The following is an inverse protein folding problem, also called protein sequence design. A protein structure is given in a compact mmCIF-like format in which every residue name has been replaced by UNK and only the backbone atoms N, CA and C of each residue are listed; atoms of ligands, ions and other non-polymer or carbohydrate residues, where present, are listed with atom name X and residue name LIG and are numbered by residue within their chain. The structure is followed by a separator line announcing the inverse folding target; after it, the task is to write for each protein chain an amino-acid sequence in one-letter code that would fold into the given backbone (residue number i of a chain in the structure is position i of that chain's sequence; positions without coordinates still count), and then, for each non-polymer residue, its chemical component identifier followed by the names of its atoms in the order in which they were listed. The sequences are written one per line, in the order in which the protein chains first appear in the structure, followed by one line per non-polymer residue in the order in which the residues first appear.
data_IF_447846608111
#
_entry.id   IF_447846608111
#
_cell.length_a   1.000
_cell.length_b   1.000
_cell.length_c   1.000
_cell.angle_alpha   90.00
_cell.angle_beta   90.00
_cell.angle_gamma   90.00
#
_symmetry.space_group_name_H-M   'P 1'
#
loop_
_entity.id
_entity.type
_entity.pdbx_description
1 polymer ?
#
# COMPACT_ATOMS: atom_id res chain seq x y z
N UNK A 1 50.70 -12.47 -25.06
CA UNK A 1 51.50 -13.24 -24.12
C UNK A 1 49.98 -14.99 -23.23
N UNK A 2 50.06 -15.94 -23.38
CA UNK A 2 49.61 -16.38 -23.18
C UNK A 2 48.86 -16.39 -21.71
N UNK A 3 47.25 -16.40 -21.16
CA UNK A 3 46.91 -16.05 -19.52
C UNK A 3 47.38 -17.27 -19.35
N UNK A 4 48.44 -17.43 -17.62
CA UNK A 4 49.03 -17.74 -17.32
C UNK A 4 47.69 -18.79 -16.75
N UNK A 5 47.63 -20.18 -16.70
CA UNK A 5 47.01 -21.13 -16.19
C UNK A 5 46.77 -20.47 -14.26
N UNK A 6 45.74 -19.89 -13.55
CA UNK A 6 45.37 -19.71 -12.36
C UNK A 6 46.22 -21.21 -11.19
N UNK A 7 47.03 -20.95 -10.60
CA UNK A 7 46.90 -21.81 -9.45
C UNK A 7 46.24 -22.62 -9.09
N UNK A 8 46.58 -23.87 -8.33
CA UNK A 8 45.64 -24.47 -7.47
C UNK A 8 45.01 -23.55 -6.46
N UNK A 9 45.70 -23.04 -5.84
CA UNK A 9 45.25 -22.31 -4.57
C UNK A 9 44.13 -21.07 -5.40
N UNK A 10 44.51 -20.56 -6.27
CA UNK A 10 43.92 -19.26 -6.83
C UNK A 10 42.65 -19.76 -7.05
N UNK A 11 42.25 -21.50 -7.99
CA UNK A 11 41.04 -21.87 -8.34
C UNK A 11 40.59 -22.39 -6.98
N UNK A 12 40.87 -22.54 -5.75
CA UNK A 12 39.89 -22.59 -4.91
C UNK A 12 39.77 -21.26 -3.96
N UNK A 13 40.33 -20.18 -4.23
CA UNK A 13 40.08 -18.80 -3.56
C UNK A 13 38.72 -18.38 -4.48
N UNK A 14 38.65 -18.55 -6.04
CA UNK A 14 37.79 -18.14 -7.01
C UNK A 14 36.11 -18.83 -6.51
N UNK A 15 36.25 -20.25 -6.25
CA UNK A 15 35.34 -21.35 -5.92
C UNK A 15 34.92 -20.97 -4.39
N UNK A 16 35.64 -20.55 -3.59
CA UNK A 16 35.13 -20.15 -2.47
C UNK A 16 34.42 -18.80 -2.41
N UNK A 17 35.14 -17.87 -3.47
CA UNK A 17 34.15 -15.93 -3.49
C UNK A 17 32.48 -16.50 -4.31
N UNK A 18 32.82 -17.77 -4.79
CA UNK A 18 31.23 -18.18 -5.75
C UNK A 18 30.37 -18.84 -5.06
N UNK A 19 30.63 -19.64 -4.05
CA UNK A 19 30.46 -20.11 -3.29
C UNK A 19 29.42 -19.59 -2.28
N UNK A 20 30.28 -18.50 -1.74
CA UNK A 20 29.90 -16.98 -0.86
C UNK A 20 29.13 -16.37 -1.51
N UNK A 21 29.44 -15.90 -2.58
CA UNK A 21 28.39 -15.05 -3.14
C UNK A 21 26.58 -15.68 -3.61
N UNK A 22 26.66 -17.27 -4.18
CA UNK A 22 25.70 -17.62 -4.38
C UNK A 22 24.95 -18.19 -2.85
N UNK A 23 25.80 -18.54 -1.61
CA UNK A 23 25.08 -18.49 -0.52
C UNK A 23 24.46 -17.26 0.12
N UNK A 24 24.98 -16.00 -0.30
CA UNK A 24 24.62 -14.80 0.17
C UNK A 24 23.14 -14.47 -0.52
N UNK A 25 22.94 -14.80 -2.05
CA UNK A 25 21.72 -14.42 -3.09
C UNK A 25 20.84 -15.43 -2.72
N UNK A 26 21.21 -16.62 -1.97
CA UNK A 26 20.05 -17.60 -1.66
C UNK A 26 19.37 -17.24 -0.47
N UNK A 27 20.81 -16.64 0.57
CA UNK A 27 19.83 -16.26 1.79
C UNK A 27 19.19 -14.73 1.69
N UNK A 28 19.61 -13.92 0.95
CA UNK A 28 18.91 -13.03 0.73
C UNK A 28 17.32 -13.54 0.00
N UNK A 29 17.18 -14.24 -0.79
CA UNK A 29 16.31 -14.25 -1.87
C UNK A 29 15.44 -15.03 -0.60
N UNK A 30 15.77 -16.41 0.58
CA UNK A 30 14.95 -16.66 1.27
C UNK A 30 14.49 -15.64 2.37
N UNK A 31 15.08 -14.32 2.77
CA UNK A 31 14.55 -13.48 3.58
C UNK A 31 13.99 -12.73 3.07
N UNK A 32 13.56 -12.43 1.80
CA UNK A 32 12.87 -11.11 1.22
C UNK A 32 11.76 -12.19 0.52
N UNK A 33 11.03 -13.11 0.95
CA UNK A 33 9.99 -13.86 -0.28
C UNK A 33 8.44 -13.14 0.55
N UNK A 34 7.44 -12.82 -0.42
CA UNK A 34 6.15 -13.08 -0.23
C UNK A 34 6.15 -14.37 0.09
N UNK A 35 4.76 -14.24 0.84
CA UNK A 35 4.32 -15.63 1.13
C UNK A 35 2.96 -15.66 0.89
N UNK A 36 1.68 -16.80 -0.40
CA UNK A 36 0.86 -16.55 -0.20
C UNK A 36 0.21 -17.21 1.14
N UNK A 37 -0.85 -16.19 1.33
CA UNK A 37 -1.44 -16.82 2.57
C UNK A 37 -2.61 -18.19 2.57
N UNK A 38 -2.08 -18.63 3.29
CA UNK A 38 -3.04 -19.94 3.22
C UNK A 38 -4.22 -19.86 3.30
N UNK A 39 -5.60 -20.72 2.52
CA UNK A 39 -6.97 -20.59 3.22
C UNK A 39 -7.70 -19.60 2.21
N UNK A 40 -7.15 -18.55 1.79
CA UNK A 40 -7.70 -17.46 0.67
C UNK A 40 -7.97 -18.53 -0.26
N UNK A 41 -9.43 -18.22 -1.26
CA UNK A 41 -9.95 -18.57 -2.57
C UNK A 41 -10.13 -16.87 -3.21
N UNK A 42 -9.56 -17.36 -4.35
CA UNK A 42 -10.11 -16.10 -5.31
C UNK A 42 -10.38 -14.23 -4.67
N UNK A 43 -9.01 -13.63 -3.99
CA UNK A 43 -9.60 -12.28 -3.17
C UNK A 43 -9.35 -11.39 -4.34
N UNK A 44 -10.47 -10.60 -4.37
CA UNK A 44 -10.94 -10.05 -5.01
C UNK A 44 -10.16 -7.98 -4.06
N UNK A 45 -10.42 -8.06 -3.42
CA UNK A 45 -9.92 -7.02 -2.34
C UNK A 45 -9.04 -7.00 -1.24
N UNK A 46 -8.08 -6.67 -0.65
CA UNK A 46 -7.66 -6.44 0.75
C UNK A 46 -7.53 -5.44 1.08
N UNK A 47 -7.96 -5.58 2.52
CA UNK A 47 -7.42 -3.95 3.28
C UNK A 47 -6.66 -4.35 4.62
N UNK A 48 -6.04 -3.96 5.65
CA UNK A 48 -5.41 -4.02 6.59
C UNK A 48 -5.20 -2.92 7.31
N UNK A 49 -5.05 -3.14 8.94
CA UNK A 49 -4.05 -2.26 9.63
C UNK A 49 -4.09 -2.84 11.28
N UNK A 50 -2.63 -2.34 11.49
CA UNK A 50 -2.06 -2.84 12.81
C UNK A 50 -2.36 -4.22 13.03
N UNK A 51 -1.31 -5.14 12.37
CA UNK A 51 -1.54 -6.70 12.15
C UNK A 51 -2.96 -7.14 12.02
N UNK A 52 -3.78 -7.07 11.61
CA UNK A 52 -4.97 -7.53 11.06
C UNK A 52 -4.50 -7.36 9.71
N UNK A 53 -5.60 -8.09 8.50
CA UNK A 53 -5.52 -8.58 7.60
C UNK A 53 -7.08 -8.92 6.89
N UNK A 54 -7.68 -8.31 6.30
CA UNK A 54 -9.21 -8.82 5.30
C UNK A 54 -9.38 -8.64 4.37
N UNK A 55 -9.75 -10.05 3.71
CA UNK A 55 -9.71 -10.00 2.17
C UNK A 55 -11.13 -10.61 1.95
N UNK A 56 -11.57 -9.83 0.84
CA UNK A 56 -12.68 -9.90 0.31
C UNK A 56 -12.93 -10.99 -0.86
N UNK A 57 -13.26 -12.28 -0.99
CA UNK A 57 -13.31 -13.31 -1.59
C UNK A 57 -14.35 -13.36 -2.69
N UNK A 58 -14.43 -13.48 -3.95
CA UNK A 58 -15.97 -13.96 -4.27
C UNK A 58 -15.45 -15.07 -5.80
N UNK A 59 -15.96 -15.97 -5.23
CA UNK A 59 -16.12 -17.66 -5.90
C UNK A 59 -16.73 -17.08 -7.55
N UNK A 60 -15.99 -17.45 -8.57
CA UNK A 60 -16.32 -17.08 -9.39
C UNK A 60 -17.51 -18.04 -10.29
N UNK A 61 -18.03 -19.13 -9.70
CA UNK A 61 -18.96 -20.28 -10.45
C UNK A 61 -20.07 -20.06 -9.22
N UNK A 62 -20.38 -19.80 -8.19
CA UNK A 62 -21.38 -19.71 -7.53
C UNK A 62 -21.90 -18.09 -7.05
N UNK A 63 -20.93 -17.48 -7.35
CA UNK A 63 -20.75 -15.52 -7.34
C UNK A 63 -21.22 -15.37 -5.55
N UNK A 64 -21.02 -16.26 -5.09
CA UNK A 64 -21.13 -16.18 -3.53
C UNK A 64 -19.76 -14.89 -2.80
N UNK A 65 -20.16 -14.37 -2.11
CA UNK A 65 -19.04 -13.39 -1.79
C UNK A 65 -18.35 -14.38 -0.09
N UNK A 66 -16.89 -14.08 0.50
CA UNK A 66 -16.57 -14.81 1.83
C UNK A 66 -15.71 -13.66 1.89
N UNK A 67 -15.62 -13.70 3.09
CA UNK A 67 -15.00 -12.34 3.91
C UNK A 67 -13.91 -13.12 5.20
N UNK A 68 -12.38 -13.27 4.69
CA UNK A 68 -11.59 -14.15 5.69
C UNK A 68 -10.74 -12.48 6.51
N UNK A 69 -10.14 -12.95 7.36
CA UNK A 69 -9.79 -12.16 8.68
C UNK A 69 -8.42 -13.27 9.38
N UNK A 70 -7.15 -12.38 9.10
CA UNK A 70 -6.49 -12.71 9.77
C UNK A 70 -5.66 -12.22 10.56
N UNK A 71 -5.18 -12.66 11.56
CA UNK A 71 -4.24 -11.79 12.23
C UNK A 71 -2.51 -12.52 12.22
N UNK A 72 -1.58 -11.11 11.29
CA UNK A 72 -0.76 -11.95 10.90
C UNK A 72 0.44 -12.22 11.82
N UNK A 73 0.24 -11.71 13.06
CA UNK A 73 0.85 -12.44 14.10
C UNK A 73 1.08 -13.86 14.69
N UNK A 74 -0.32 -13.84 13.94
CA UNK A 74 -1.10 -15.47 15.29
C UNK A 74 -0.98 -16.42 13.57
N UNK A 75 -0.76 -16.03 12.73
CA UNK A 75 -1.16 -16.94 11.25
C UNK A 75 -2.37 -17.82 11.22
N UNK A 76 -3.53 -17.23 12.06
CA UNK A 76 -4.84 -17.94 12.19
C UNK A 76 -5.78 -16.99 11.20
N UNK A 77 -6.54 -17.47 10.11
CA UNK A 77 -7.53 -17.31 10.00
C UNK A 77 -8.44 -17.51 10.20
N UNK A 78 -9.63 -16.25 10.21
CA UNK A 78 -11.16 -16.58 10.69
C UNK A 78 -11.79 -15.93 9.58
N UNK A 79 -13.27 -16.33 9.60
CA UNK A 79 -14.17 -16.45 9.07
C UNK A 79 -15.31 -15.13 9.24
N UNK A 80 -15.80 -14.42 8.58
CA UNK A 80 -16.87 -13.25 8.85
C UNK A 80 -18.17 -13.69 8.91
N UNK A 81 -19.25 -14.17 9.77
CA UNK A 81 -20.41 -15.02 9.56
C UNK A 81 -21.41 -13.51 9.48
N UNK A 82 -22.42 -13.80 8.87
CA UNK A 82 -23.46 -12.78 8.65
C UNK A 82 -24.69 -13.77 7.90
N UNK A 83 -25.26 -12.53 7.57
CA UNK A 83 -26.33 -12.52 6.05
C UNK A 83 -25.20 -12.18 4.38
N UNK A 84 -25.50 -12.92 4.02
CA UNK A 84 -24.58 -13.04 2.68
C UNK A 84 -24.65 -11.86 2.26
N UNK A 85 -23.58 -11.42 1.54
CA UNK A 85 -23.73 -10.27 0.25
C UNK A 85 -23.95 -10.52 -0.84
N UNK A 86 -24.49 -9.45 -1.63
CA UNK A 86 -24.93 -9.96 -2.68
C UNK A 86 -24.22 -9.43 -3.73
N UNK A 87 -22.77 -8.76 -3.39
CA UNK A 87 -21.72 -8.63 -4.33
C UNK A 87 -21.05 -8.06 -3.13
N UNK A 88 -19.24 -7.67 -3.29
CA UNK A 88 -18.35 -7.69 -2.77
C UNK A 88 -18.31 -5.83 -1.94
N UNK A 89 -18.35 -6.45 -0.92
CA UNK A 89 -18.37 -5.04 0.45
C UNK A 89 -16.85 -4.20 0.31
N UNK A 90 -16.88 -2.76 0.10
CA UNK A 90 -15.84 -2.16 0.41
C UNK A 90 -15.75 -2.47 2.00
N UNK A 91 -14.41 -2.49 2.79
CA UNK A 91 -14.01 -2.45 3.86
C UNK A 91 -12.88 -1.16 4.09
N UNK A 92 -13.60 -1.18 5.59
CA UNK A 92 -12.64 -0.17 6.03
C UNK A 92 -12.22 -0.77 7.27
N UNK A 93 -10.88 -0.49 7.83
CA UNK A 93 -10.41 -1.34 9.00
C UNK A 93 -9.34 -0.09 9.79
N UNK A 94 -9.76 -0.11 10.92
CA UNK A 94 -8.45 0.85 12.25
C UNK A 94 -8.12 -0.45 13.49
N UNK A 95 -6.95 -0.91 13.77
CA UNK A 95 -6.88 -1.31 14.70
C UNK A 95 -7.84 -2.76 14.45
N UNK A 96 -8.66 -3.04 16.14
CA UNK A 96 -9.49 -4.37 15.47
C UNK A 96 -10.96 -3.80 15.22
N UNK A 97 -11.32 -2.61 14.72
CA UNK A 97 -12.44 -2.55 14.12
C UNK A 97 -12.44 -2.37 12.84
N UNK A 98 -13.57 -2.91 12.37
CA UNK A 98 -14.00 -3.76 11.04
C UNK A 98 -15.05 -3.08 10.59
N UNK A 99 -14.83 -2.43 9.26
CA UNK A 99 -16.66 -2.23 8.67
C UNK A 99 -16.08 -2.78 7.37
N UNK A 100 -17.57 -3.10 7.06
CA UNK A 100 -18.07 -3.67 5.65
C UNK A 100 -19.28 -3.15 5.13
N UNK A 101 -19.33 -2.26 4.12
CA UNK A 101 -20.53 -1.47 3.25
C UNK A 101 -20.17 -1.93 1.73
N UNK A 102 -21.67 -2.10 1.71
CA UNK A 102 -21.96 -1.51 0.62
C UNK A 102 -22.65 0.02 0.22
N UNK A 103 -23.14 0.34 -0.70
CA UNK A 103 -23.72 1.56 -1.16
C UNK A 103 -25.46 1.80 -0.15
N UNK A 104 -25.96 0.56 0.41
CA UNK A 104 -26.78 0.65 1.39
C UNK A 104 -26.97 -0.08 2.36
N UNK A 105 -26.15 -1.07 3.08
CA UNK A 105 -25.79 -1.62 3.86
C UNK A 105 -24.49 -1.51 4.94
N UNK A 106 -24.35 -1.48 6.00
CA UNK A 106 -23.21 -1.34 7.07
C UNK A 106 -23.35 -2.04 8.47
N UNK A 107 -21.94 -2.90 7.90
CA UNK A 107 -22.01 -3.95 9.23
C UNK A 107 -20.59 -3.69 9.85
N UNK A 108 -20.58 -3.40 10.95
CA UNK A 108 -19.53 -3.08 12.27
C UNK A 108 -19.03 -4.79 12.94
N UNK A 109 -17.94 -4.89 12.72
CA UNK A 109 -17.19 -6.09 13.76
C UNK A 109 -16.30 -5.14 14.84
N UNK A 110 -16.10 -5.94 15.77
CA UNK A 110 -14.59 -5.60 16.86
C UNK A 110 -14.48 -7.09 16.68
N UNK A 111 -12.73 -7.18 16.08
CA UNK A 111 -12.24 -7.88 15.77
C UNK A 111 -11.00 -8.85 17.34
N UNK A 112 -11.46 -9.93 17.87
CA UNK A 112 -10.86 -10.22 19.28
C UNK A 112 -9.84 -11.45 18.11
N UNK A 113 -8.66 -11.50 19.04
CA UNK A 113 -7.50 -12.43 18.36
C UNK A 113 -7.89 -13.85 19.27
N UNK A 114 -7.94 -15.13 18.72
CA UNK A 114 -8.14 -16.27 18.60
C UNK A 114 -9.67 -16.77 18.51
N UNK A 115 -10.23 -15.50 18.14
CA UNK A 115 -12.20 -15.94 17.72
C UNK A 115 -11.33 -16.65 16.23
N UNK A 116 -12.60 -17.53 16.08
CA UNK A 116 -12.50 -18.21 14.96
C UNK A 116 -13.79 -17.86 13.69
N UNK A 117 -14.73 -17.39 14.22
CA UNK A 117 -15.64 -16.71 13.87
C UNK A 117 -16.37 -15.21 14.27
N UNK A 118 -16.77 -14.41 13.68
CA UNK A 118 -16.60 -12.92 13.85
C UNK A 118 -18.17 -12.74 13.40
N UNK A 119 -18.77 -11.75 14.57
CA UNK A 119 -20.37 -11.28 14.28
C UNK A 119 -20.54 -10.13 14.01
N UNK A 120 -21.75 -9.34 13.34
CA UNK A 120 -21.38 -8.10 13.44
C UNK A 120 -21.78 -7.37 15.12
N UNK A 121 -21.65 -6.11 15.36
CA UNK A 121 -22.16 -5.31 17.28
C UNK A 121 -23.20 -5.37 16.31
N UNK A 122 -23.15 -4.71 15.23
CA UNK A 122 -24.83 -3.88 14.47
C UNK A 122 -24.47 -4.20 12.93
N UNK A 123 -25.49 -4.25 12.46
CA UNK A 123 -26.12 -4.14 10.82
C UNK A 123 -27.25 -2.96 11.25
N UNK A 124 -26.64 -1.96 10.17
CA UNK A 124 -27.72 -1.09 9.64
C UNK A 124 -27.68 -0.64 7.96
N UNK A 125 -29.07 -0.28 7.47
CA UNK A 125 -29.46 -0.52 6.23
C UNK A 125 -29.72 1.16 6.21
N UNK A 126 -28.81 1.98 5.16
CA UNK A 126 -28.90 3.28 5.12
C UNK A 126 -30.14 3.29 3.49
N UNK A 127 -30.85 4.75 4.37
CA UNK A 127 -31.53 5.15 3.86
C UNK A 127 -31.67 5.89 2.22
N UNK A 128 -30.10 6.90 2.68
CA UNK A 128 -29.15 7.20 1.16
C UNK A 128 -28.21 6.47 1.17
N UNK A 129 -27.62 6.54 0.08
CA UNK A 129 -26.12 5.56 -0.62
C UNK A 129 -24.82 6.44 0.51
N UNK A 130 -24.83 5.11 0.33
CA UNK A 130 -23.02 5.52 1.14
C UNK A 130 -21.90 5.23 0.41
N UNK A 131 -21.41 6.15 0.19
CA UNK A 131 -20.32 6.47 -0.67
C UNK A 131 -18.82 5.87 -0.40
N UNK A 132 -18.42 6.11 1.09
CA UNK A 132 -17.66 5.40 1.68
C UNK A 132 -17.20 5.39 3.16
N UNK A 133 -16.58 5.36 3.69
CA UNK A 133 -16.61 4.74 5.06
C UNK A 133 -15.14 4.54 5.61
N UNK A 134 -15.13 5.31 6.96
CA UNK A 134 -13.49 5.18 7.49
C UNK A 134 -13.77 5.06 9.49
N UNK A 135 -12.83 4.59 9.65
CA UNK A 135 -13.01 4.50 10.98
C UNK A 135 -11.78 5.21 11.56
N UNK A 136 -12.69 6.40 12.35
CA UNK A 136 -11.57 7.32 13.50
C UNK A 136 -11.77 6.48 14.90
N UNK A 137 -10.91 7.28 15.99
CA UNK A 137 -10.93 6.99 17.17
C UNK A 137 -11.59 8.47 18.53
N UNK A 138 -12.09 8.15 18.95
CA UNK A 138 -12.77 9.18 19.88
C UNK A 138 -11.45 9.31 20.94
N UNK A 139 -11.83 10.67 21.81
CA UNK A 139 -10.44 10.58 22.70
C UNK A 139 -10.35 9.45 23.98
N UNK A 140 -11.49 9.15 23.69
CA UNK A 140 -11.33 7.58 24.88
C UNK A 140 -10.54 6.23 24.20
N UNK A 141 -10.71 6.57 22.86
CA UNK A 141 -9.39 5.14 22.03
C UNK A 141 -11.24 3.98 21.70
N UNK A 142 -12.35 4.66 21.53
CA UNK A 142 -13.46 4.39 21.37
C UNK A 142 -13.59 4.29 19.76
N UNK A 143 -13.71 3.52 19.00
CA UNK A 143 -14.28 3.43 17.37
C UNK A 143 -15.15 4.28 16.81
N UNK A 144 -14.97 5.34 16.12
CA UNK A 144 -15.89 6.25 16.10
C UNK A 144 -16.03 6.09 14.23
N UNK A 145 -17.51 5.36 13.47
CA UNK A 145 -17.88 5.40 12.31
C UNK A 145 -17.59 6.32 11.23
N UNK A 146 -17.00 7.12 10.72
CA UNK A 146 -17.01 8.00 9.49
C UNK A 146 -18.00 7.66 8.36
N UNK A 147 -18.81 7.89 7.94
CA UNK A 147 -19.84 7.68 6.84
C UNK A 147 -19.90 8.25 5.76
N UNK A 148 -19.54 8.80 4.74
CA UNK A 148 -19.84 9.59 3.59
C UNK A 148 -20.73 9.55 2.66
N UNK A 149 -21.73 10.56 2.31
CA UNK A 149 -23.07 10.63 1.59
C UNK A 149 -22.80 11.55 0.44
N UNK A 150 -23.72 11.49 -0.40
CA UNK A 150 -23.43 12.16 -1.50
C UNK A 150 -23.57 13.70 -1.02
N UNK A 151 -24.25 14.16 0.11
CA UNK A 151 -24.37 15.87 0.14
C UNK A 151 -23.48 16.13 2.29
N UNK A 152 -23.14 14.95 2.86
CA UNK A 152 -22.95 15.33 3.95
C UNK A 152 -22.33 14.07 4.55
N UNK A 153 -21.32 14.32 5.05
CA UNK A 153 -20.17 13.02 6.17
C UNK A 153 -21.19 12.94 7.58
N UNK A 154 -21.43 11.73 7.76
CA UNK A 154 -21.92 11.20 9.45
C UNK A 154 -20.99 10.85 10.23
N UNK A 155 -20.81 10.89 11.31
CA UNK A 155 -20.01 10.09 12.41
C UNK A 155 -20.36 9.55 13.43
N UNK A 156 -20.53 8.54 13.83
CA UNK A 156 -21.71 7.78 14.92
C UNK A 156 -20.92 7.01 15.55
N UNK A 157 -20.71 6.63 16.63
CA UNK A 157 -20.37 5.89 17.32
C UNK A 157 -20.99 4.19 17.11
N UNK A 158 -20.21 3.09 17.91
CA UNK A 158 -20.97 1.71 17.57
C UNK A 158 -21.99 1.61 18.43
N UNK A 159 -22.84 2.73 19.41
CA UNK A 159 -24.24 2.64 20.22
C UNK A 159 -25.14 3.65 18.40
N UNK A 160 -24.47 3.61 17.50
CA UNK A 160 -25.17 4.28 16.64
C UNK A 160 -25.67 5.91 16.73
N UNK A 161 -25.40 6.82 17.92
CA UNK A 161 -25.92 7.96 17.98
C UNK A 161 -24.66 8.66 17.33
N UNK A 162 -25.61 9.53 16.33
CA UNK A 162 -24.44 10.71 15.38
C UNK A 162 -23.56 11.54 16.56
N UNK A 163 -22.26 11.76 16.32
CA UNK A 163 -21.21 12.56 17.14
C UNK A 163 -21.20 13.54 16.42
N UNK A 164 -22.10 14.36 16.21
CA UNK A 164 -22.36 15.48 15.48
C UNK A 164 -21.35 16.46 14.70
N UNK A 165 -20.98 15.97 13.39
CA UNK A 165 -20.10 16.29 12.33
C UNK A 165 -20.83 16.70 11.32
N UNK A 166 -21.20 17.82 10.86
CA UNK A 166 -21.46 18.21 9.58
C UNK A 166 -20.32 19.19 8.87
N UNK A 167 -19.81 19.04 7.83
CA UNK A 167 -19.71 19.67 6.87
C UNK A 167 -20.51 19.79 5.66
N UNK A 168 -21.82 20.86 5.77
CA UNK A 168 -22.53 21.08 4.81
C UNK A 168 -21.93 21.80 3.55
N UNK A 169 -22.32 21.54 2.79
CA UNK A 169 -22.62 21.78 0.87
C UNK A 169 -21.58 21.66 0.47
N UNK A 170 -20.41 20.75 0.83
CA UNK A 170 -19.48 19.97 0.11
C UNK A 170 -19.60 18.91 -0.53
N UNK A 171 -19.25 18.46 -1.67
CA UNK A 171 -18.89 17.21 -2.46
C UNK A 171 -17.99 16.39 -1.89
N UNK A 172 -18.29 15.25 -1.32
CA UNK A 172 -17.72 14.04 -0.53
C UNK A 172 -17.76 13.18 -1.67
N UNK A 173 -16.20 12.56 -1.71
CA UNK A 173 -16.25 11.52 -2.44
C UNK A 173 -15.58 10.03 -1.75
N UNK A 174 -14.37 10.58 -1.32
CA UNK A 174 -13.44 9.98 -0.33
C UNK A 174 -13.16 10.34 1.21
N UNK A 175 -13.07 9.12 2.16
CA UNK A 175 -12.93 9.69 3.25
C UNK A 175 -11.58 8.88 4.00
N UNK A 176 -11.00 9.38 4.68
CA UNK A 176 -9.85 8.31 5.31
C UNK A 176 -9.87 9.17 6.64
N UNK A 177 -9.44 7.98 7.68
CA UNK A 177 -9.26 8.67 9.31
C UNK A 177 -8.58 7.62 10.04
N UNK A 178 -7.76 8.62 10.92
CA UNK A 178 -6.55 7.62 11.77
C UNK A 178 -6.51 8.49 12.73
N UNK A 179 -6.76 7.81 14.13
CA UNK A 179 -6.70 8.30 15.50
C UNK A 179 -8.40 9.13 15.61
N UNK A 180 -7.65 10.28 16.02
CA UNK A 180 -8.72 11.02 15.97
C UNK A 180 -9.21 12.30 14.93
N UNK A 181 -8.68 12.33 13.80
CA UNK A 181 -8.34 13.19 12.33
C UNK A 181 -9.24 12.15 11.27
N UNK A 182 -9.43 13.29 10.87
CA UNK A 182 -11.05 12.66 9.97
C UNK A 182 -10.03 13.27 8.27
N UNK A 183 -9.83 13.15 7.59
CA UNK A 183 -9.93 13.31 5.86
C UNK A 183 -10.57 13.29 4.96
N UNK A 184 -11.00 14.31 4.15
CA UNK A 184 -11.67 14.34 3.02
C UNK A 184 -11.24 14.79 1.44
N UNK A 185 -11.52 14.42 0.96
CA UNK A 185 -11.68 15.24 -0.61
C UNK A 185 -12.50 16.31 -0.80
N UNK A 186 -12.13 17.80 -1.26
CA UNK A 186 -12.65 18.75 -1.41
C UNK A 186 -13.15 18.73 -3.36
N UNK A 187 -14.12 18.08 -3.46
CA UNK A 187 -15.30 17.83 -4.78
C UNK A 187 -15.50 19.24 -5.51
N UNK A 188 -15.51 20.08 -4.84
CA UNK A 188 -15.73 21.71 -4.90
C UNK A 188 -14.52 22.56 -5.38
N UNK A 189 -13.98 22.36 -4.62
CA UNK A 189 -12.36 23.24 -5.24
C UNK A 189 -11.48 23.18 -6.28
N UNK A 190 -11.27 24.15 -7.09
CA UNK A 190 -10.60 24.10 -8.37
C UNK A 190 -9.09 24.00 -8.22
N UNK A 191 -8.79 23.20 -7.37
CA UNK A 191 -7.37 22.51 -6.73
C UNK A 191 -7.60 21.24 -6.02
N UNK A 192 -6.54 20.18 -5.92
CA UNK A 192 -6.95 19.06 -5.94
C UNK A 192 -6.80 19.46 -4.11
N UNK A 193 -8.00 19.32 -3.37
CA UNK A 193 -7.47 19.58 -2.02
C UNK A 193 -8.11 18.62 -0.74
N UNK A 194 -7.61 18.40 0.03
CA UNK A 194 -7.48 17.43 1.58
C UNK A 194 -7.80 18.33 2.54
N UNK A 195 -9.50 18.11 3.04
CA UNK A 195 -9.79 18.80 4.41
C UNK A 195 -9.12 17.83 5.39
N UNK A 196 -8.62 18.15 6.45
CA UNK A 196 -8.21 17.38 7.42
C UNK A 196 -8.62 18.19 8.88
N UNK A 197 -9.63 17.15 9.67
CA UNK A 197 -10.29 17.87 11.31
C UNK A 197 -10.05 16.72 11.97
N UNK A 198 -10.34 17.08 13.58
CA UNK A 198 -10.01 16.36 14.04
C UNK A 198 -11.57 16.39 15.20
N UNK A 199 -12.16 15.30 15.16
CA UNK A 199 -13.79 15.20 15.41
C UNK A 199 -13.87 15.39 17.18
N UNK A 200 -12.45 15.26 17.45
CA UNK A 200 -13.17 16.21 19.24
C UNK A 200 -12.97 17.94 18.82
N UNK A 201 -12.60 18.18 17.75
CA UNK A 201 -12.44 20.00 17.49
C UNK A 201 -11.56 20.22 17.84
N UNK A 202 -10.89 21.18 17.34
CA UNK A 202 -9.53 22.46 17.53
C UNK A 202 -8.60 22.41 16.67
N UNK A 203 -8.61 21.08 15.22
CA UNK A 203 -7.98 21.39 13.98
C UNK A 203 -8.68 21.12 12.66
N UNK A 204 -8.41 21.69 12.00
CA UNK A 204 -9.38 21.90 10.88
C UNK A 204 -8.14 22.68 10.01
N UNK A 205 -7.72 21.95 8.74
CA UNK A 205 -6.38 22.13 7.73
C UNK A 205 -7.38 22.16 6.67
N UNK A 206 -6.98 22.80 5.19
CA UNK A 206 -7.24 22.44 4.20
C UNK A 206 -5.36 22.17 3.76
N UNK A 207 -5.60 21.49 3.08
CA UNK A 207 -4.48 20.98 1.97
C UNK A 207 -4.38 20.98 0.52
N UNK A 208 -3.93 21.73 0.44
CA UNK A 208 -4.00 21.73 -1.43
C UNK A 208 -2.67 21.15 -1.74
N UNK A 209 -3.11 20.14 -2.70
CA UNK A 209 -2.06 18.95 -3.41
C UNK A 209 -0.99 19.22 -4.30
N UNK A 210 0.05 19.28 -4.36
CA UNK A 210 1.11 19.57 -5.45
C UNK A 210 1.49 18.69 -6.20
N UNK A 211 0.65 17.98 -7.36
CA UNK A 211 1.10 16.67 -8.02
C UNK A 211 1.96 16.93 -9.22
N UNK A 212 2.31 18.56 -9.10
CA UNK A 212 3.21 19.25 -10.32
C UNK A 212 4.62 18.00 -10.31
N UNK A 213 4.97 17.86 -11.97
CA UNK A 213 6.42 17.06 -12.03
C UNK A 213 7.15 18.18 -12.42
N UNK A 214 8.14 18.03 -13.51
CA UNK A 214 9.31 18.76 -13.70
C UNK A 214 8.30 19.15 -15.16
N UNK A 215 8.41 20.34 -15.82
CA UNK A 215 7.86 20.96 -17.20
C UNK A 215 8.35 19.75 -18.13
N UNK A 216 9.28 19.49 -18.46
CA UNK A 216 9.89 18.86 -19.29
C UNK A 216 9.45 17.26 -19.00
N UNK A 217 8.80 16.89 -17.91
CA UNK A 217 7.86 15.65 -18.05
C UNK A 217 6.29 15.54 -18.18
N UNK A 218 5.73 16.62 -17.86
CA UNK A 218 4.81 17.40 -18.73
C UNK A 218 4.83 17.01 -19.77
N UNK A 219 5.65 17.88 -20.67
CA UNK A 219 5.49 18.14 -21.84
C UNK A 219 5.85 16.84 -22.43
N UNK A 220 6.46 15.80 -22.18
CA UNK A 220 6.62 14.42 -22.83
C UNK A 220 5.06 13.72 -22.50
N UNK A 221 4.40 13.82 -21.54
CA UNK A 221 3.67 13.42 -21.73
C UNK A 221 2.37 13.78 -22.19
N UNK A 222 2.17 15.13 -22.50
CA UNK A 222 1.41 15.74 -23.11
C UNK A 222 1.45 15.64 -24.81
N UNK A 223 2.72 15.46 -25.28
CA UNK A 223 3.37 14.62 -26.35
C UNK A 223 3.01 13.23 -26.57
N UNK A 224 2.91 12.26 -25.74
CA UNK A 224 2.74 10.89 -25.95
C UNK A 224 1.15 10.61 -26.17
N UNK A 225 0.22 11.31 -24.93
CA UNK A 225 -1.26 11.07 -24.94
C UNK A 225 -1.86 12.02 -25.80
N UNK A 226 -1.48 12.68 -26.12
CA UNK A 226 -2.32 14.10 -26.50
C UNK A 226 -3.43 14.87 -25.96
N UNK A 227 -3.26 14.38 -24.44
CA UNK A 227 -4.16 15.23 -23.00
C UNK A 227 -3.33 16.39 -22.37
N UNK A 228 -3.53 16.80 -22.25
CA UNK A 228 -2.73 18.18 -21.61
C UNK A 228 -3.09 18.33 -20.03
N UNK A 229 -1.64 17.98 -19.60
CA UNK A 229 -1.68 18.03 -17.86
C UNK A 229 -2.30 19.63 -17.93
N UNK A 230 -3.52 18.82 -16.46
CA UNK A 230 -4.73 19.90 -15.96
C UNK A 230 -4.35 20.38 -14.48
N UNK A 231 -3.41 20.51 -14.30
CA UNK A 231 -3.49 20.64 -12.72
C UNK A 231 -4.52 21.66 -11.89
N UNK A 232 -5.86 22.37 -12.49
CA UNK A 232 -6.74 23.54 -12.66
C UNK A 232 -7.79 22.73 -12.46
N UNK A 233 -7.60 21.50 -13.04
CA UNK A 233 -9.22 20.79 -12.93
C UNK A 233 -8.32 18.87 -12.03
N UNK A 234 -7.52 19.30 -11.22
CA UNK A 234 -7.03 18.09 -10.98
C UNK A 234 -7.97 17.74 -9.40
N UNK A 235 -8.40 16.52 -10.02
CA UNK A 235 -9.13 15.54 -8.38
C UNK A 235 -8.72 14.53 -7.88
N UNK A 236 -9.00 14.62 -6.74
CA UNK A 236 -8.62 13.57 -5.63
C UNK A 236 -9.05 12.56 -5.67
N UNK A 237 -8.49 11.22 -6.23
CA UNK A 237 -9.29 9.90 -6.68
C UNK A 237 -9.19 8.90 -5.67
N UNK A 238 -8.27 9.22 -4.84
CA UNK A 238 -8.43 8.03 -3.88
C UNK A 238 -7.61 8.51 -2.60
N UNK A 239 -7.47 7.71 -1.40
CA UNK A 239 -6.33 8.71 -0.44
C UNK A 239 -6.97 7.36 0.85
N UNK A 240 -5.59 7.56 1.44
CA UNK A 240 -5.25 6.83 2.62
C UNK A 240 -4.22 7.91 3.86
N UNK A 241 -5.06 7.45 5.22
CA UNK A 241 -3.85 9.08 6.09
C UNK A 241 -3.58 7.89 7.55
N UNK A 242 -2.47 8.28 7.91
CA UNK A 242 -2.05 8.15 9.63
C UNK A 242 -1.94 9.21 10.12
N UNK A 243 -1.51 9.11 11.36
CA UNK A 243 -1.93 10.27 12.27
C UNK A 243 -0.95 11.65 12.01
N UNK A 244 0.04 11.56 10.98
CA UNK A 244 0.73 12.80 10.46
C UNK A 244 1.23 12.98 9.01
N UNK A 245 0.58 11.85 8.39
CA UNK A 245 0.20 11.67 6.89
C UNK A 245 -0.74 11.83 6.22
N UNK A 246 -1.61 12.31 5.05
CA UNK A 246 -2.08 11.93 4.17
C UNK A 246 -0.95 11.31 2.72
N UNK A 247 -1.74 10.34 2.39
CA UNK A 247 -1.31 10.43 0.87
C UNK A 247 -2.93 10.05 -0.18
N UNK A 248 -2.36 10.84 -1.40
CA UNK A 248 -3.89 10.82 -2.35
C UNK A 248 -3.11 10.81 -3.76
N UNK A 249 -3.81 9.93 -4.26
CA UNK A 249 -3.88 9.70 -5.14
C UNK A 249 -4.87 10.70 -6.30
N UNK A 250 -3.89 11.29 -7.26
CA UNK A 250 -4.17 12.92 -8.19
C UNK A 250 -4.46 12.52 -9.31
N UNK A 251 -5.72 12.75 -9.74
CA UNK A 251 -6.16 12.96 -11.31
C UNK A 251 -5.75 13.96 -12.09
N UNK A 252 -4.70 13.98 -12.64
CA UNK A 252 -3.85 15.42 -13.58
C UNK A 252 -4.42 15.32 -15.06
N UNK A 253 -4.96 14.34 -15.34
CA UNK A 253 -5.20 14.36 -17.25
C UNK A 253 -4.99 13.17 -17.52
N UNK A 254 -3.53 12.75 -18.05
CA UNK A 254 -2.84 11.87 -18.80
C UNK A 254 -2.61 10.57 -17.55
N UNK A 255 -2.32 11.02 -16.26
CA UNK A 255 -2.11 10.12 -15.48
C UNK A 255 -2.34 10.33 -14.37
N UNK A 256 -2.60 9.48 -12.92
CA UNK A 256 -2.42 9.74 -11.79
C UNK A 256 -1.17 9.45 -11.13
N UNK A 257 -1.24 10.63 -9.71
CA UNK A 257 0.13 10.20 -9.24
C UNK A 257 -0.34 10.13 -7.63
N UNK A 258 0.58 9.86 -7.41
CA UNK A 258 0.68 9.32 -5.72
C UNK A 258 1.43 10.28 -4.61
N UNK A 259 0.40 11.81 -3.87
CA UNK A 259 1.42 12.32 -3.57
C UNK A 259 1.44 12.35 -2.02
N UNK A 260 2.43 12.13 -1.50
CA UNK A 260 2.59 12.22 0.82
C UNK A 260 2.23 13.56 0.43
N UNK A 261 1.65 14.24 1.60
CA UNK A 261 1.75 15.43 2.58
C UNK A 261 1.57 14.95 4.15
N UNK A 262 2.64 16.00 4.96
CA UNK A 262 2.97 16.03 6.17
C UNK A 262 1.40 16.71 6.54
N UNK A 263 0.55 16.66 7.22
CA UNK A 263 -0.30 16.83 7.81
C UNK A 263 0.02 18.32 8.63
N UNK A 264 0.88 18.32 9.41
CA UNK A 264 1.45 19.29 10.42
C UNK A 264 2.12 20.53 9.98
N UNK A 265 3.17 20.02 8.95
CA UNK A 265 4.03 21.37 8.30
C UNK A 265 3.79 21.37 7.00
N UNK A 266 2.73 20.95 6.45
CA UNK A 266 2.27 20.78 5.02
C UNK A 266 3.46 20.59 3.80
N UNK A 267 4.60 20.13 4.34
CA UNK A 267 5.54 19.46 3.22
C UNK A 267 5.09 18.33 2.26
N UNK A 268 5.45 18.30 0.92
CA UNK A 268 4.57 17.44 0.48
C UNK A 268 5.50 17.33 -0.60
N UNK A 269 5.62 15.72 -1.34
CA UNK A 269 6.36 14.91 -2.30
C UNK A 269 5.64 13.96 -3.02
N UNK A 270 5.58 13.94 -4.17
CA UNK A 270 5.50 13.15 -4.93
C UNK A 270 6.08 11.86 -5.07
N UNK A 271 5.15 10.82 -4.76
CA UNK A 271 5.93 9.44 -4.49
C UNK A 271 6.43 8.81 -5.62
N UNK A 272 5.29 8.54 -7.25
CA UNK A 272 4.80 8.02 -8.30
C UNK A 272 6.33 8.45 -9.27
N UNK A 273 6.69 7.89 -9.92
CA UNK A 273 7.26 7.98 -11.70
C UNK A 273 5.87 8.82 -12.03
N UNK A 274 6.47 10.13 -12.17
CA UNK A 274 5.16 11.40 -12.67
C UNK A 274 4.84 10.65 -13.90
N UNK A 275 5.47 10.14 -15.16
CA UNK A 275 5.00 9.52 -15.95
C UNK A 275 4.27 8.16 -16.21
N UNK A 276 4.42 7.76 -15.39
CA UNK A 276 3.21 6.13 -14.75
C UNK A 276 1.88 6.62 -14.41
N UNK A 277 0.96 5.38 -14.20
CA UNK A 277 -0.35 5.72 -13.73
C UNK A 277 -0.37 4.94 -12.22
N UNK A 278 -0.45 6.12 -11.52
CA UNK A 278 -0.49 5.34 -10.20
C UNK A 278 -2.16 5.25 -9.45
N UNK A 279 -2.03 4.35 -8.31
CA UNK A 279 -3.47 4.00 -7.79
C UNK A 279 -2.46 3.33 -6.15
N UNK A 280 -4.03 3.04 -5.77
CA UNK A 280 -4.37 2.22 -4.15
C UNK A 280 -3.16 2.76 -3.31
N UNK A 281 -3.20 3.96 -2.86
CA UNK A 281 -2.42 4.44 -1.48
C UNK A 281 -3.13 3.35 -0.31
N UNK A 282 -1.81 3.38 0.17
CA UNK A 282 -2.02 3.13 1.90
C UNK A 282 -0.57 3.60 2.73
N UNK A 283 -1.17 4.50 3.57
CA UNK A 283 0.32 4.90 4.85
C UNK A 283 -0.37 4.12 6.00
N UNK A 284 0.71 3.68 6.49
CA UNK A 284 0.69 3.27 7.94
C UNK A 284 2.48 3.26 8.51
N UNK A 285 3.04 3.51 9.84
CA UNK A 285 4.08 3.31 10.64
C UNK A 285 5.13 3.90 9.48
N UNK A 286 5.21 5.13 9.39
CA UNK A 286 6.18 5.82 8.53
C UNK A 286 6.52 5.25 7.58
N UNK A 287 5.56 4.27 6.34
CA UNK A 287 5.60 3.56 5.22
C UNK A 287 4.48 4.44 4.47
N UNK A 288 4.44 4.01 2.97
CA UNK A 288 3.40 4.13 1.98
C UNK A 288 3.72 3.21 1.16
N UNK A 289 2.65 2.20 1.07
CA UNK A 289 2.42 1.23 -0.20
C UNK A 289 1.42 2.15 -1.19
N UNK A 290 1.73 1.76 -2.35
CA UNK A 290 1.12 2.25 -3.41
C UNK A 290 1.16 1.15 -5.24
N UNK A 291 0.48 1.53 -6.21
CA UNK A 291 0.55 0.83 -7.35
C UNK A 291 1.19 1.83 -8.58
N UNK A 292 1.89 1.21 -9.25
CA UNK A 292 2.58 1.97 -10.29
C UNK A 292 2.34 0.99 -11.42
N UNK A 293 2.20 1.16 -13.27
CA UNK A 293 2.18 0.84 -13.84
C UNK A 293 3.40 1.09 -14.65
N UNK A 294 4.44 0.28 -14.46
CA UNK A 294 5.95 0.54 -15.10
C UNK A 294 6.18 0.28 -16.53
N UNK A 295 6.53 1.43 -17.04
CA UNK A 295 6.63 1.47 -18.62
C UNK A 295 5.40 2.04 -19.19
N UNK A 296 4.05 2.21 -18.30
CA UNK A 296 3.07 3.11 -18.94
C UNK A 296 3.32 3.72 -20.16
N UNK A 297 2.15 3.90 -21.31
CA UNK A 297 1.94 4.92 -22.21
C UNK A 297 1.11 4.78 -22.94
N UNK A 298 0.23 5.78 -23.23
CA UNK A 298 -0.65 6.48 -23.86
C UNK A 298 -0.83 6.33 -24.86
N UNK A 299 0.48 6.39 -25.83
CA UNK A 299 0.45 6.56 -27.07
C UNK A 299 0.34 5.24 -27.95
N UNK A 300 0.60 3.82 -27.01
CA UNK A 300 0.20 2.87 -27.25
C UNK A 300 -0.82 2.37 -28.17
N UNK A 301 -1.08 1.30 -28.85
CA UNK A 301 -2.91 0.78 -28.52
C UNK A 301 -2.98 0.21 -27.77
N UNK A 302 -4.31 0.36 -27.29
CA UNK A 302 -4.67 -0.12 -25.78
C UNK A 302 -4.69 -1.69 -25.56
N UNK A 303 -4.07 -2.76 -26.37
CA UNK A 303 -3.52 -4.11 -26.49
C UNK A 303 -2.14 -4.03 -26.29
N UNK A 304 -1.25 -2.64 -26.15
CA UNK A 304 0.32 -2.93 -26.41
C UNK A 304 0.94 -2.49 -24.95
N UNK A 305 -0.67 -1.48 -24.34
CA UNK A 305 -0.51 -0.53 -22.94
C UNK A 305 0.23 -1.52 -22.09
N UNK A 306 1.11 -1.01 -21.39
CA UNK A 306 1.40 -2.16 -20.10
C UNK A 306 0.70 -1.75 -18.83
N UNK A 307 -0.44 -3.15 -18.64
CA UNK A 307 -1.31 -2.89 -17.31
C UNK A 307 -1.21 -3.57 -16.73
N UNK A 308 -0.16 -4.15 -16.35
CA UNK A 308 0.41 -4.65 -14.81
C UNK A 308 0.83 -3.64 -14.09
N UNK A 309 -0.20 -3.79 -13.11
CA UNK A 309 0.60 -2.85 -11.79
C UNK A 309 1.51 -3.72 -10.40
N UNK A 310 2.59 -2.62 -10.37
CA UNK A 310 3.59 -3.40 -9.49
C UNK A 310 3.00 -2.48 -7.88
N UNK A 311 3.82 -3.68 -7.17
CA UNK A 311 3.86 -2.43 -5.41
C UNK A 311 4.64 -2.07 -5.35
N UNK A 312 4.71 -0.71 -4.86
CA UNK A 312 5.58 0.29 -4.74
C UNK A 312 5.83 0.54 -3.32
N UNK A 313 7.10 0.30 -2.25
CA UNK A 313 7.08 0.72 -1.07
C UNK A 313 7.68 1.74 -0.65
N UNK A 314 7.24 2.99 -0.32
CA UNK A 314 8.46 4.06 0.06
C UNK A 314 8.51 4.52 1.66
N UNK A 315 9.29 4.52 2.43
CA UNK A 315 10.05 4.50 3.41
C UNK A 315 10.17 6.34 3.93
N UNK A 316 9.44 7.01 4.81
CA UNK A 316 9.27 7.95 4.59
C UNK A 316 10.60 8.97 5.25
N UNK A 317 10.89 7.92 6.89
CA UNK A 317 11.96 8.63 7.04
C UNK A 317 13.67 8.31 6.61
N UNK A 318 13.54 7.90 5.25
CA UNK A 318 14.50 7.28 4.47
C UNK A 318 14.36 8.52 3.52
N UNK A 319 13.11 8.87 2.92
CA UNK A 319 13.06 9.35 1.39
C UNK A 319 13.15 8.31 0.46
N UNK A 320 13.11 7.18 0.66
CA UNK A 320 13.20 6.20 -0.62
C UNK A 320 12.33 5.43 -1.15
N UNK A 321 12.14 5.13 -2.20
CA UNK A 321 11.15 3.99 -3.00
C UNK A 321 11.70 3.14 -3.42
N UNK A 322 10.95 1.76 -3.29
CA UNK A 322 10.89 0.85 -4.38
C UNK A 322 10.09 -0.42 -4.54
N UNK A 323 10.25 -0.25 -5.84
CA UNK A 323 9.09 -1.57 -6.32
C UNK A 323 9.41 -2.84 -5.59
N UNK A 324 8.70 -3.61 -4.89
CA UNK A 324 8.22 -4.79 -4.32
C UNK A 324 8.13 -5.88 -5.19
N UNK A 325 7.48 -5.78 -6.26
CA UNK A 325 6.90 -6.42 -7.16
C UNK A 325 7.75 -6.17 -8.71
N UNK A 326 7.65 -6.88 -9.76
CA UNK A 326 8.02 -6.78 -10.49
C UNK A 326 7.80 -7.60 -11.39
N UNK A 327 6.57 -8.11 -12.23
CA UNK A 327 6.08 -8.91 -13.00
C UNK A 327 5.54 -8.52 -13.48
N UNK A 328 5.05 -8.74 -15.38
CA UNK A 328 5.09 -7.68 -16.52
C UNK A 328 3.18 -8.67 -16.39
N UNK A 329 3.48 -9.70 -16.05
CA UNK A 329 2.47 -10.86 -16.55
C UNK A 329 1.37 -11.11 -15.71
N UNK A 330 1.33 -10.23 -14.43
CA UNK A 330 0.93 -10.80 -13.08
C UNK A 330 0.32 -8.73 -12.74
N UNK A 331 -0.85 -8.66 -12.54
CA UNK A 331 -1.32 -7.32 -11.55
C UNK A 331 -1.80 -7.68 -10.27
N UNK A 332 -1.28 -6.61 -9.80
CA UNK A 332 -1.33 -6.18 -8.32
C UNK A 332 -2.89 -5.28 -7.93
N UNK A 333 -3.04 -6.00 -7.10
CA UNK A 333 -4.52 -5.11 -6.14
C UNK A 333 -3.71 -4.83 -4.71
N UNK A 334 -4.55 -3.40 -4.31
CA UNK A 334 -4.90 -3.08 -2.85
C UNK A 334 -3.85 -3.47 -2.28
N UNK A 335 -2.60 -2.85 -2.22
CA UNK A 335 -1.45 -2.68 -1.62
C UNK A 335 -1.54 -2.14 -0.07
N UNK A 336 -1.46 -2.89 0.78
CA UNK A 336 -1.90 -2.92 2.04
C UNK A 336 -0.63 -2.62 3.13
N UNK A 337 -0.38 -1.32 4.04
CA UNK A 337 0.96 -1.88 4.72
C UNK A 337 0.50 -1.91 6.18
N UNK A 338 0.80 -2.76 6.74
CA UNK A 338 0.54 -3.63 7.94
C UNK A 338 1.80 -3.23 9.01
N UNK A 339 2.08 -3.36 10.63
CA UNK A 339 2.95 -3.03 10.79
C UNK A 339 4.24 -3.63 10.06
N UNK A 340 4.96 -4.42 9.93
CA UNK A 340 6.25 -4.56 9.77
C UNK A 340 6.02 -5.17 8.01
N UNK A 341 4.88 -5.64 7.75
CA UNK A 341 4.76 -6.15 6.13
C UNK A 341 3.55 -5.19 5.21
N UNK A 342 3.38 -5.66 4.06
CA UNK A 342 2.81 -5.23 2.87
C UNK A 342 2.56 -6.46 2.48
N UNK A 343 0.66 -6.58 2.47
CA UNK A 343 -0.18 -7.07 1.87
C UNK A 343 -0.33 -6.40 0.48
N UNK A 344 -0.53 -8.06 -0.61
CA UNK A 344 -1.48 -7.20 -1.72
C UNK A 344 -2.28 -8.47 -2.23
N UNK A 345 -3.11 -7.95 -3.21
CA UNK A 345 -3.79 -9.11 -4.35
C UNK A 345 -2.84 -9.00 -5.42
N UNK A 346 -2.63 -10.38 -5.76
CA UNK A 346 -1.81 -11.04 -7.07
C UNK A 346 -2.90 -11.55 -7.40
N UNK A 347 -2.94 -10.88 -9.27
CA UNK A 347 -3.89 -11.49 -10.02
C UNK A 347 -3.25 -12.18 -11.39
N UNK A 348 -2.85 -13.43 -11.48
CA UNK A 348 -2.26 -14.30 -12.82
C UNK A 348 -3.12 -13.96 -13.89
N UNK A 349 -2.39 -13.78 -15.33
CA UNK A 349 -3.05 -13.57 -16.61
C UNK A 349 -3.93 -14.74 -16.89
N UNK A 350 -4.29 -15.72 -16.12
CA UNK A 350 -5.10 -17.11 -16.01
C UNK A 350 -6.83 -16.32 -15.54
N UNK A 351 -6.31 -15.29 -14.29
CA UNK A 351 -7.71 -14.60 -13.47
C UNK A 351 -7.06 -15.47 -12.35
N UNK A 352 -6.12 -15.93 -12.16
CA UNK A 352 -6.65 -16.61 -10.34
C UNK A 352 -5.96 -15.74 -9.98
N UNK A 353 -6.52 -15.38 -8.83
CA UNK A 353 -5.97 -14.30 -7.59
C UNK A 353 -5.52 -15.22 -6.27
N UNK A 354 -4.61 -14.53 -5.74
CA UNK A 354 -3.93 -14.72 -4.40
C UNK A 354 -3.43 -13.77 -3.82
N UNK A 355 -3.83 -13.87 -2.17
CA UNK A 355 -3.69 -12.86 -1.13
C UNK A 355 -1.87 -13.13 -1.04
N UNK A 356 -1.23 -11.79 -0.81
CA UNK A 356 0.50 -12.29 -0.61
C UNK A 356 0.80 -11.48 0.90
N UNK A 357 2.34 -11.70 1.02
CA UNK A 357 2.31 -10.77 2.25
C UNK A 357 3.95 -10.67 2.46
N UNK A 358 4.19 -9.41 2.18
CA UNK A 358 6.24 -9.14 2.07
C UNK A 358 5.97 -9.19 3.62
N UNK A 359 7.25 -10.01 4.39
CA UNK A 359 7.64 -9.52 5.29
C UNK A 359 9.29 -9.12 5.17
N UNK A 360 9.24 -7.86 5.06
CA UNK A 360 10.84 -7.47 5.37
C UNK A 360 10.75 -6.47 6.79
N UNK A 361 11.43 -7.68 7.54
CA UNK A 361 12.10 -6.66 8.52
C UNK A 361 13.07 -6.01 9.03
N UNK A 362 13.81 -5.31 7.64
CA UNK A 362 14.20 -3.59 7.13
C UNK A 362 13.92 -3.64 5.43
N UNK A 363 13.68 -2.22 5.50
CA UNK A 363 13.75 -1.69 4.57
C UNK A 363 15.11 -1.10 4.69
N UNK A 364 15.81 -1.81 3.86
CA UNK A 364 17.91 -1.51 3.60
C UNK A 364 17.64 -1.01 2.66
N UNK A 365 18.03 0.29 2.19
CA UNK A 365 18.41 1.22 0.92
C UNK A 365 19.49 -0.09 0.53
N UNK A 366 19.17 -0.23 -0.84
CA UNK A 366 20.31 -1.16 -1.90
C UNK A 366 21.55 -0.62 -1.59
N UNK A 367 21.99 0.84 -1.06
CA UNK A 367 23.31 1.39 -0.83
C UNK A 367 23.64 0.18 0.69
N UNK A 368 22.94 -0.32 1.60
CA UNK A 368 23.17 -0.86 2.46
C UNK A 368 23.50 -2.11 2.49
N UNK A 369 22.80 -2.79 1.56
CA UNK A 369 22.80 -4.17 1.04
C UNK A 369 24.49 -4.10 0.47
N UNK A 370 24.34 -3.64 -0.90
CA UNK A 370 25.98 -3.84 -1.73
C UNK A 370 26.90 -3.29 -1.02
N UNK A 371 26.67 -2.62 0.59
CA UNK A 371 27.98 -2.64 1.55
C UNK A 371 28.14 -3.83 2.30
N UNK A 372 26.92 -4.20 2.50
CA UNK A 372 27.33 -5.44 3.27
C UNK A 372 27.74 -6.76 2.49
N UNK A 373 27.20 -7.00 1.13
CA UNK A 373 27.66 -7.89 1.04
C UNK A 373 29.70 -7.30 -0.44
N UNK A 374 30.06 -6.18 0.24
CA UNK A 374 31.14 -5.80 -0.44
C UNK A 374 31.64 -6.03 1.12
N UNK A 375 31.46 -6.01 2.63
CA UNK A 375 32.15 -6.10 3.27
C UNK A 375 32.23 -7.48 3.78
N UNK A 376 31.15 -8.09 3.35
CA UNK A 376 31.04 -9.95 3.30
C UNK A 376 32.41 -10.80 2.47
N UNK A 377 32.63 -9.88 1.30
CA UNK A 377 33.49 -10.01 0.17
C UNK A 377 34.85 -9.89 0.40
N UNK A 378 34.88 -8.70 0.72
CA UNK A 378 36.55 -8.30 1.76
C UNK A 378 36.89 -9.06 2.66
N UNK A 379 36.21 -9.57 3.56
CA UNK A 379 36.68 -10.34 4.61
C UNK A 379 37.06 -11.72 4.04
N UNK A 380 37.21 -12.46 3.17
CA UNK A 380 37.64 -13.59 2.79
C UNK A 380 38.89 -12.91 1.99
N UNK A 381 38.36 -12.19 0.77
CA UNK A 381 40.27 -11.55 0.50
C UNK A 381 41.42 -11.24 1.54
N UNK A 382 40.77 -10.57 1.97
CA UNK A 382 41.52 -9.83 3.57
C UNK A 382 42.45 -10.99 4.18
N UNK A 383 41.89 -12.25 4.36
CA UNK A 383 42.33 -13.60 5.39
C UNK A 383 43.12 -14.32 3.97
N UNK A 384 42.76 -14.12 2.59
CA UNK A 384 43.72 -14.74 1.81
C UNK A 384 45.05 -13.88 1.45
N UNK A 385 44.91 -12.62 1.13
CA UNK A 385 45.69 -11.46 1.41
C UNK A 385 46.57 -11.80 2.45
N UNK A 386 46.08 -12.07 3.74
CA UNK A 386 46.99 -12.77 5.24
C UNK A 386 47.80 -13.37 5.39
N UNK A 387 46.75 -14.55 4.58
CA UNK A 387 47.75 -15.76 4.20
C UNK A 387 48.61 -15.86 3.25
N UNK A 388 48.33 -15.26 2.32
CA UNK A 388 49.76 -14.81 1.44
C UNK A 388 51.03 -14.15 1.65
N UNK A 389 50.29 -12.98 2.35
CA UNK A 389 51.89 -12.80 3.05
C UNK A 389 52.78 -13.44 4.31
N UNK A 390 51.81 -13.90 5.01
CA UNK A 390 52.03 -15.15 6.22
C UNK A 390 53.12 -16.23 5.53
N UNK A 391 52.98 -16.88 4.45
CA UNK A 391 53.35 -17.54 3.72
C UNK A 391 54.39 -17.26 2.99
N UNK A 392 54.90 -15.82 2.14
CA UNK A 392 55.85 -15.28 2.16
C UNK A 392 56.99 -15.05 3.12
N UNK A 393 56.91 -14.86 4.16
CA UNK A 393 57.82 -14.61 5.25
C UNK A 393 58.42 -16.44 5.47
N UNK A 394 57.67 -16.98 5.75
CA UNK A 394 58.30 -18.30 6.26
C UNK A 394 58.71 -19.36 4.58
N UNK A 395 59.03 -18.49 3.53
CA UNK A 395 60.09 -19.00 2.75
C UNK A 395 61.35 -18.45 2.92
#
# INVERSE_FOLDING_TARGET
RPLREPSRKQTGAIIAALLLSTSFVLLWDATHQDFPVEGVEWPTSAAGSDGWLVSVEEDPESMSVSISVWNVSDEHGSVISGEPWASSPAVAISGSSLVLHDSHRLDYYELESNSTEFSPKFSRNESEVVLDVAIAESATGQALLVVVHEDYLEVMDNEQATVGFEAPGEVFSIVAASGQLVAWADGTSSSPTVNVTSISGGISISLVLDARASADEDEFLEEISGIAVDYSHAEVIDMDMDPSWVVAVVDVGPVNRTVLVNILTGEQSVLSDPKWESSSPSVAHGRVAFLQIPGWDPSLDPEEVATARDVYLHDIEANTTLAITHDEDVDQLDPQVLLEDVAWVEVDSDGTSTLKVYSGETFQPYSSVILQAAILMLIPLLFLWAYQAASERRG
#
